data_IF_883679456340
#
_entry.id   IF_883679456340
#
_cell.length_a   1.000
_cell.length_b   1.000
_cell.length_c   1.000
_cell.angle_alpha   90.00
_cell.angle_beta   90.00
_cell.angle_gamma   90.00
#
_symmetry.space_group_name_H-M   'P 1'
#
loop_
_entity.id
_entity.type
_entity.pdbx_description
1 polymer ?
#
# COMPACT_ATOMS: atom_id res chain seq x y z
N UNK A 1 14.34 4.01 58.38
CA UNK A 1 13.88 3.16 56.66
C UNK A 1 15.12 3.11 55.67
N UNK A 2 15.75 2.32 55.23
CA UNK A 2 16.66 2.23 54.57
C UNK A 2 16.08 2.03 53.09
N UNK A 3 16.46 2.72 51.75
CA UNK A 3 15.88 2.48 50.77
C UNK A 3 16.67 1.23 50.11
N UNK A 4 16.42 -0.04 49.78
CA UNK A 4 16.78 -1.10 49.40
C UNK A 4 17.49 -0.65 48.05
N UNK A 5 18.50 -1.22 48.47
CA UNK A 5 19.20 -1.37 46.85
C UNK A 5 18.96 -2.57 45.98
N UNK A 6 18.73 -1.75 44.46
CA UNK A 6 18.34 -2.34 43.06
C UNK A 6 19.24 -3.34 42.82
N UNK A 7 18.42 -5.13 43.01
CA UNK A 7 19.90 -5.92 42.78
C UNK A 7 20.33 -5.99 41.08
N UNK A 8 21.42 -5.51 41.11
CA UNK A 8 22.53 -6.07 39.75
C UNK A 8 22.46 -7.50 39.08
N UNK A 9 21.46 -7.22 37.96
CA UNK A 9 21.20 -8.38 36.90
C UNK A 9 22.66 -8.81 36.66
N UNK A 10 23.23 -10.11 36.66
CA UNK A 10 24.32 -10.09 35.90
C UNK A 10 24.38 -9.89 34.34
N UNK A 11 23.47 -9.52 33.74
CA UNK A 11 23.50 -9.25 32.43
C UNK A 11 22.84 -7.88 32.55
N UNK A 12 23.41 -6.37 32.38
CA UNK A 12 22.14 -5.46 32.17
C UNK A 12 22.09 -4.85 30.72
N UNK A 13 20.73 -4.67 31.10
CA UNK A 13 20.64 -3.93 29.20
C UNK A 13 21.70 -3.15 28.71
N UNK A 14 22.27 -3.58 27.66
CA UNK A 14 23.29 -2.66 27.16
C UNK A 14 22.22 -2.34 25.49
N UNK A 15 22.48 -0.54 25.04
CA UNK A 15 21.82 -0.28 24.12
C UNK A 15 22.40 -0.79 23.13
N UNK A 16 21.68 -1.41 22.03
CA UNK A 16 22.41 -1.75 20.78
C UNK A 16 23.38 -0.97 19.83
N UNK A 17 23.64 -0.20 19.94
CA UNK A 17 24.34 0.87 19.57
C UNK A 17 25.75 1.66 20.95
N UNK A 18 26.44 1.09 20.62
CA UNK A 18 27.96 1.16 21.01
C UNK A 18 28.85 1.57 19.80
N UNK A 19 28.48 2.30 19.06
CA UNK A 19 29.84 2.97 18.41
C UNK A 19 31.20 2.98 19.02
N UNK A 20 32.38 2.01 19.22
CA UNK A 20 33.66 2.56 19.12
C UNK A 20 34.02 4.00 18.20
N UNK A 21 33.87 5.09 19.14
CA UNK A 21 34.43 5.80 18.22
C UNK A 21 35.90 6.30 19.31
N UNK A 22 37.06 6.45 18.52
CA UNK A 22 38.19 7.36 19.20
C UNK A 22 38.17 8.90 19.19
N UNK A 23 38.16 9.51 20.29
CA UNK A 23 37.80 10.89 20.72
C UNK A 23 38.16 11.88 20.27
N UNK A 24 38.34 13.04 19.40
CA UNK A 24 38.72 14.19 18.78
C UNK A 24 39.11 14.37 17.96
N UNK A 25 37.68 14.88 17.45
CA UNK A 25 37.74 16.17 16.07
C UNK A 25 35.81 17.04 16.16
N UNK A 26 36.29 17.98 16.18
CA UNK A 26 34.28 18.72 16.86
C UNK A 26 34.07 19.60 15.98
N UNK A 27 34.46 18.95 14.62
CA UNK A 27 33.57 20.25 13.61
C UNK A 27 33.04 19.46 12.37
N UNK A 28 33.27 17.99 12.11
CA UNK A 28 32.89 16.93 11.15
C UNK A 28 31.88 16.68 11.11
N UNK A 29 31.04 16.77 12.47
CA UNK A 29 30.12 15.66 12.77
C UNK A 29 28.78 16.38 13.73
N UNK A 30 29.11 17.34 12.95
CA UNK A 30 27.63 18.12 13.97
C UNK A 30 26.65 18.10 12.23
N UNK A 31 27.03 18.44 11.58
CA UNK A 31 25.58 17.53 9.96
C UNK A 31 25.14 16.44 10.39
N UNK A 32 26.20 15.56 10.35
CA UNK A 32 25.57 14.15 10.36
C UNK A 32 24.39 14.13 11.75
N UNK A 33 25.42 14.32 12.73
CA UNK A 33 24.55 14.21 13.98
C UNK A 33 23.26 14.54 14.49
N UNK A 34 22.83 16.29 13.56
CA UNK A 34 22.10 16.82 13.36
C UNK A 34 21.36 16.11 12.41
N UNK A 35 21.57 15.54 11.54
CA UNK A 35 20.74 15.02 10.50
C UNK A 35 20.20 13.46 10.81
N UNK A 36 21.01 12.43 11.67
CA UNK A 36 20.83 11.44 12.20
C UNK A 36 19.31 11.35 13.61
N UNK A 37 19.58 12.73 13.91
CA UNK A 37 18.26 13.39 15.26
C UNK A 37 17.13 13.42 14.12
N UNK A 38 17.19 14.21 13.34
CA UNK A 38 16.21 14.42 12.04
C UNK A 38 15.02 13.13 11.69
N UNK A 39 16.14 12.20 11.39
CA UNK A 39 15.95 10.58 10.66
C UNK A 39 15.53 9.76 11.60
N UNK A 40 15.76 10.09 12.72
CA UNK A 40 15.20 9.28 13.97
C UNK A 40 13.64 9.53 14.47
N UNK A 41 13.11 10.62 14.06
CA UNK A 41 11.83 11.51 14.53
C UNK A 41 11.05 11.18 12.93
N UNK A 42 11.46 11.03 11.98
CA UNK A 42 10.90 11.08 10.85
C UNK A 42 9.66 10.06 10.51
N UNK A 43 8.52 10.52 10.53
CA UNK A 43 7.73 9.86 10.14
C UNK A 43 6.30 10.46 9.34
N UNK A 44 5.61 9.94 8.89
CA UNK A 44 4.37 10.53 8.11
C UNK A 44 3.90 11.29 8.30
N UNK A 45 3.68 11.91 9.82
CA UNK A 45 2.90 12.92 10.07
C UNK A 45 3.83 14.12 10.35
N UNK A 46 4.41 13.99 10.40
CA UNK A 46 6.23 15.06 10.56
C UNK A 46 7.02 15.46 9.33
N UNK A 47 6.97 14.66 8.22
CA UNK A 47 7.77 14.36 7.26
C UNK A 47 8.03 15.91 6.81
N UNK A 48 7.09 16.93 6.32
CA UNK A 48 7.00 18.31 5.86
C UNK A 48 8.18 19.09 6.87
N UNK A 49 7.70 18.84 7.70
CA UNK A 49 8.92 19.71 9.20
C UNK A 49 10.12 19.21 9.02
N UNK A 50 10.50 18.16 8.67
CA UNK A 50 11.55 17.17 8.93
C UNK A 50 12.28 17.70 7.27
N UNK A 51 11.68 17.77 6.50
CA UNK A 51 12.79 17.55 5.21
C UNK A 51 12.77 19.35 5.50
N UNK A 52 12.43 20.05 5.96
CA UNK A 52 12.48 21.85 6.51
C UNK A 52 13.65 21.74 6.90
N UNK A 53 13.49 20.58 7.85
CA UNK A 53 14.81 20.97 8.94
C UNK A 53 15.99 20.65 8.08
N UNK A 54 16.02 19.51 7.35
CA UNK A 54 17.15 18.98 6.66
C UNK A 54 17.52 19.98 5.39
N UNK A 55 16.94 20.30 5.29
CA UNK A 55 17.33 21.03 4.23
C UNK A 55 17.92 22.86 4.50
N UNK A 56 17.55 23.04 5.92
CA UNK A 56 18.39 24.01 6.56
C UNK A 56 20.09 24.07 6.75
N UNK A 57 19.90 22.59 6.65
CA UNK A 57 21.61 21.98 7.07
C UNK A 57 21.92 22.56 6.15
N UNK A 58 23.17 23.20 6.49
CA UNK A 58 24.49 23.51 5.27
C UNK A 58 25.68 22.52 4.68
N UNK A 59 24.81 21.57 4.18
CA UNK A 59 25.65 20.51 3.17
C UNK A 59 26.22 21.45 2.00
N UNK A 60 27.49 21.61 2.68
CA UNK A 60 28.24 22.51 1.66
C UNK A 60 29.52 21.83 0.81
N UNK A 61 29.75 20.52 1.62
CA UNK A 61 30.77 19.94 1.50
C UNK A 61 30.67 18.34 1.11
N UNK A 62 31.87 17.68 -0.04
CA UNK A 62 31.94 16.21 -0.36
C UNK A 62 31.35 15.51 0.96
N UNK A 63 32.35 15.70 2.07
CA UNK A 63 32.12 15.00 3.49
C UNK A 63 31.07 14.98 4.13
N UNK A 64 29.95 16.23 4.00
CA UNK A 64 28.85 15.99 4.21
C UNK A 64 27.76 16.14 4.00
N UNK A 65 27.98 15.67 2.37
CA UNK A 65 27.23 15.04 1.63
C UNK A 65 27.15 13.33 1.91
N UNK A 66 28.85 12.69 1.65
CA UNK A 66 28.44 11.17 1.78
C UNK A 66 27.82 10.80 2.93
N UNK A 67 28.48 11.73 4.38
CA UNK A 67 27.85 11.55 5.61
C UNK A 67 26.18 11.44 5.66
N UNK A 68 25.58 12.47 4.79
CA UNK A 68 24.22 12.09 4.61
C UNK A 68 23.62 11.42 3.66
N UNK A 69 23.96 10.97 2.64
CA UNK A 69 23.99 9.49 2.05
C UNK A 69 24.01 8.34 2.47
N UNK A 70 25.27 8.47 3.46
CA UNK A 70 25.73 6.88 4.24
C UNK A 70 23.89 6.87 5.23
N UNK A 71 24.25 8.28 5.85
CA UNK A 71 22.84 7.80 7.02
C UNK A 71 21.94 7.50 6.39
N UNK A 72 21.31 8.13 5.42
CA UNK A 72 19.68 7.70 4.54
C UNK A 72 20.04 5.93 3.97
N UNK A 73 21.11 5.93 3.46
CA UNK A 73 21.03 4.44 3.20
C UNK A 73 21.16 3.31 4.42
N UNK A 74 21.92 3.78 5.39
CA UNK A 74 21.81 2.74 6.69
C UNK A 74 20.83 2.92 7.27
N UNK A 75 20.00 3.66 7.48
CA UNK A 75 18.54 3.72 8.25
C UNK A 75 18.00 2.83 6.97
N UNK A 76 17.72 2.85 5.75
CA UNK A 76 16.85 2.61 4.49
C UNK A 76 16.89 1.35 5.07
N UNK A 77 18.37 0.67 4.59
CA UNK A 77 18.48 -0.79 4.78
C UNK A 77 18.40 -1.63 6.25
N UNK A 78 18.17 -0.50 7.37
CA UNK A 78 17.80 -1.79 8.21
C UNK A 78 16.31 -1.38 8.78
N UNK A 79 15.74 -0.58 7.80
CA UNK A 79 14.43 -0.07 8.50
C UNK A 79 13.61 -0.21 7.40
N UNK A 80 13.19 -1.32 6.72
CA UNK A 80 12.36 -1.09 5.37
C UNK A 80 11.23 -0.90 5.02
N UNK A 81 10.65 -0.89 6.40
CA UNK A 81 9.21 -0.80 6.69
C UNK A 81 9.21 0.83 6.04
N UNK A 82 10.26 2.14 6.59
CA UNK A 82 10.20 3.11 6.05
C UNK A 82 10.81 3.66 5.09
N UNK A 83 11.29 2.67 4.30
CA UNK A 83 12.03 2.36 3.35
C UNK A 83 11.31 4.09 2.17
N UNK A 84 10.37 3.83 2.26
CA UNK A 84 9.20 4.35 1.32
C UNK A 84 9.51 6.67 1.57
N UNK A 85 9.35 6.53 2.85
CA UNK A 85 9.64 7.78 3.65
C UNK A 85 11.07 8.28 3.46
N UNK A 86 12.30 7.57 3.48
CA UNK A 86 13.41 7.54 3.11
C UNK A 86 13.54 8.28 1.64
N UNK A 87 13.25 6.99 1.01
CA UNK A 87 12.59 7.37 -0.86
C UNK A 87 12.07 9.00 -0.97
N UNK A 88 11.13 9.48 -0.33
CA UNK A 88 10.85 10.90 -0.62
C UNK A 88 12.08 11.84 -0.36
N UNK A 89 12.58 11.54 1.12
CA UNK A 89 13.50 12.81 1.54
C UNK A 89 14.83 12.21 0.50
N UNK A 90 14.99 11.49 0.00
CA UNK A 90 15.69 11.25 -1.14
C UNK A 90 15.88 12.25 -2.44
N UNK A 91 14.21 11.72 -2.75
CA UNK A 91 13.78 12.40 -4.22
C UNK A 91 13.98 14.13 -3.69
N UNK A 92 13.47 14.84 -2.49
CA UNK A 92 14.02 16.17 -2.16
C UNK A 92 15.60 16.85 -1.93
N UNK A 93 16.25 15.83 -2.11
CA UNK A 93 17.71 15.74 -1.86
C UNK A 93 18.17 15.75 -3.28
N UNK A 94 17.28 15.10 -4.17
CA UNK A 94 18.59 14.76 -5.51
C UNK A 94 19.14 15.56 -6.23
N UNK A 95 18.30 16.94 -6.46
CA UNK A 95 19.36 17.77 -6.90
C UNK A 95 20.82 18.69 -6.01
N UNK A 96 20.70 18.08 -4.86
CA UNK A 96 21.40 18.83 -4.33
C UNK A 96 23.27 18.28 -4.85
N UNK A 97 24.23 19.37 -5.03
CA UNK A 97 25.48 19.04 -5.63
C UNK A 97 26.20 20.44 -4.86
N UNK A 98 27.75 19.17 -4.30
CA UNK A 98 28.56 20.34 -3.66
C UNK A 98 29.53 20.04 -4.56
N UNK A 99 30.78 20.87 -4.33
CA UNK A 99 32.27 20.86 -4.72
C UNK A 99 32.98 19.68 -4.99
N UNK A 100 33.34 19.39 -5.85
CA UNK A 100 33.82 17.77 -5.69
C UNK A 100 35.29 18.53 -4.73
N UNK A 101 35.99 17.57 -3.74
CA UNK A 101 37.34 17.54 -2.85
C UNK A 101 38.44 17.64 -3.47
N UNK A 102 38.27 16.39 -4.88
CA UNK A 102 39.40 16.03 -5.29
C UNK A 102 39.75 16.44 -7.15
N UNK A 103 38.62 17.29 -7.51
CA UNK A 103 38.99 17.53 -8.54
C UNK A 103 37.94 19.23 -8.55
N UNK A 104 38.94 20.10 -9.01
CA UNK A 104 39.05 21.72 -8.92
C UNK A 104 37.67 21.90 -10.54
N UNK A 105 36.70 22.80 -10.09
CA UNK A 105 35.43 22.64 -10.89
C UNK A 105 34.64 21.36 -11.29
N UNK A 106 34.42 20.32 -11.26
CA UNK A 106 33.69 19.42 -10.81
C UNK A 106 32.50 19.29 -9.35
N UNK A 107 31.71 19.13 -9.91
CA UNK A 107 30.53 19.10 -8.63
C UNK A 107 30.18 17.84 -8.31
N UNK A 108 29.74 17.25 -7.40
CA UNK A 108 29.50 15.49 -6.69
C UNK A 108 27.78 15.90 -6.37
N UNK A 109 27.11 15.04 -6.94
CA UNK A 109 25.58 15.01 -6.69
C UNK A 109 25.34 14.22 -6.04
N UNK A 110 24.30 14.11 -5.12
CA UNK A 110 23.62 13.55 -4.02
C UNK A 110 23.11 12.19 -4.90
N UNK A 111 22.30 12.17 -6.02
CA UNK A 111 21.56 11.07 -6.61
C UNK A 111 22.33 10.58 -7.15
N UNK A 112 23.74 10.52 -7.50
CA UNK A 112 24.77 9.96 -8.24
C UNK A 112 25.36 9.53 -7.07
N UNK A 113 26.13 9.48 -5.63
CA UNK A 113 26.46 8.91 -4.52
C UNK A 113 24.94 8.07 -4.05
N UNK A 114 24.10 8.53 -3.64
CA UNK A 114 23.48 7.35 -3.26
C UNK A 114 22.96 6.33 -4.41
N UNK A 115 23.13 6.42 -5.51
CA UNK A 115 23.10 5.52 -6.46
C UNK A 115 23.88 4.39 -6.54
N UNK A 116 25.43 4.64 -6.42
CA UNK A 116 26.61 4.18 -6.40
C UNK A 116 26.50 3.57 -5.10
N UNK A 117 26.17 4.02 -3.81
CA UNK A 117 26.40 2.91 -2.67
C UNK A 117 24.81 1.91 -2.71
N UNK A 118 23.91 2.38 -2.87
CA UNK A 118 22.92 1.08 -3.32
C UNK A 118 23.46 0.12 -4.52
N UNK A 119 24.34 0.17 -5.67
CA UNK A 119 24.96 -1.09 -6.26
C UNK A 119 25.82 -1.72 -5.49
N UNK A 120 26.86 -0.19 -4.84
CA UNK A 120 27.99 -1.42 -3.94
C UNK A 120 27.24 -2.50 -3.07
N UNK A 121 26.03 -1.78 -2.15
CA UNK A 121 25.09 -2.77 -1.93
C UNK A 121 24.74 -3.79 -2.48
N UNK A 122 24.23 -3.93 -3.06
CA UNK A 122 23.69 -4.53 -4.30
C UNK A 122 24.91 -5.83 -4.71
N UNK A 123 25.65 -4.94 -4.87
CA UNK A 123 27.39 -6.21 -5.50
C UNK A 123 27.55 -7.01 -4.55
N UNK A 124 27.54 -6.41 -3.59
CA UNK A 124 28.70 -6.73 -2.13
C UNK A 124 28.52 -8.32 -1.83
N UNK A 125 27.48 -9.01 -2.10
CA UNK A 125 27.23 -10.50 -1.96
C UNK A 125 28.05 -11.02 -3.29
N UNK A 126 27.47 -10.60 -4.41
CA UNK A 126 28.00 -11.46 -5.22
C UNK A 126 28.92 -11.33 -5.92
N UNK A 127 29.89 -10.41 -5.25
CA UNK A 127 31.63 -10.35 -4.93
C UNK A 127 31.89 -11.36 -4.04
N UNK A 128 31.37 -11.51 -3.08
CA UNK A 128 31.76 -12.95 -1.83
C UNK A 128 31.76 -13.82 -2.01
N UNK A 129 30.66 -14.23 -2.98
CA UNK A 129 30.28 -15.90 -3.49
C UNK A 129 31.25 -16.12 -4.52
N UNK A 130 31.54 -15.61 -5.25
CA UNK A 130 32.55 -15.54 -6.05
C UNK A 130 34.23 -15.84 -5.50
N UNK A 131 34.16 -15.48 -4.43
CA UNK A 131 35.85 -15.19 -3.58
C UNK A 131 35.46 -16.67 -2.88
N UNK A 132 34.57 -17.30 -2.41
CA UNK A 132 34.35 -18.69 -1.32
C UNK A 132 34.52 -19.30 -2.32
N UNK A 133 34.26 -19.46 -3.40
CA UNK A 133 34.27 -20.66 -4.71
C UNK A 133 35.97 -21.10 -4.79
N UNK A 134 36.56 -20.09 -4.44
CA UNK A 134 38.26 -20.42 -4.11
C UNK A 134 38.66 -20.44 -3.00
N UNK A 135 37.82 -20.95 -1.78
CA UNK A 135 38.51 -21.07 -0.46
C UNK A 135 37.49 -21.96 0.12
N UNK A 136 37.88 -23.25 -0.08
CA UNK A 136 37.58 -24.62 0.60
C UNK A 136 36.99 -24.33 2.27
N UNK A 137 35.66 -24.96 2.52
CA UNK A 137 35.57 -25.34 3.92
C UNK A 137 36.05 -25.01 5.20
N UNK A 138 35.63 -23.97 6.35
CA UNK A 138 35.52 -24.35 7.57
C UNK A 138 34.04 -23.79 7.75
N UNK A 139 33.48 -25.49 9.02
CA UNK A 139 32.04 -24.79 9.12
C UNK A 139 32.26 -24.51 10.57
N UNK A 140 30.82 -23.58 10.99
CA UNK A 140 30.23 -23.56 12.55
C UNK A 140 31.26 -22.70 13.45
N UNK A 141 30.61 -21.66 13.38
CA UNK A 141 30.96 -20.97 14.69
C UNK A 141 29.01 -20.03 14.64
N UNK A 142 28.50 -20.15 15.95
CA UNK A 142 26.96 -19.26 16.07
C UNK A 142 27.11 -17.72 15.74
N UNK A 143 28.21 -17.32 15.75
CA UNK A 143 28.85 -15.80 15.40
C UNK A 143 28.50 -15.77 14.12
N UNK A 144 28.33 -17.16 13.06
CA UNK A 144 28.85 -16.88 11.54
C UNK A 144 27.18 -16.67 11.24
N UNK A 145 26.27 -17.27 11.91
CA UNK A 145 24.91 -17.66 11.05
C UNK A 145 23.99 -16.14 11.64
N UNK A 146 24.32 -15.78 12.70
CA UNK A 146 23.87 -14.35 12.99
C UNK A 146 24.51 -13.31 11.79
N UNK A 147 25.75 -13.11 12.06
CA UNK A 147 26.45 -12.06 10.76
C UNK A 147 25.76 -12.77 9.18
N UNK A 148 25.27 -13.92 8.42
CA UNK A 148 24.88 -14.68 7.66
C UNK A 148 23.48 -14.03 7.61
N UNK A 149 22.55 -13.84 8.71
CA UNK A 149 20.89 -13.71 8.63
C UNK A 149 20.96 -12.20 8.43
N UNK A 150 21.79 -11.21 9.53
CA UNK A 150 22.30 -9.44 9.22
C UNK A 150 22.69 -9.38 8.24
N UNK A 151 23.47 -10.21 6.86
CA UNK A 151 23.45 -9.93 5.69
C UNK A 151 22.49 -10.01 4.71
N UNK A 152 21.43 -11.18 5.15
CA UNK A 152 20.71 -11.38 4.15
C UNK A 152 19.09 -10.13 4.52
N UNK A 153 19.40 -9.86 5.36
CA UNK A 153 18.00 -8.60 5.69
C UNK A 153 18.83 -7.70 5.03
N UNK A 154 19.64 -6.93 5.60
CA UNK A 154 20.39 -6.11 4.82
C UNK A 154 20.10 -5.72 3.58
N UNK A 155 20.49 -6.92 2.53
CA UNK A 155 20.48 -7.17 1.23
C UNK A 155 18.67 -6.47 0.61
N UNK A 156 18.08 -7.61 1.32
CA UNK A 156 16.52 -6.97 1.11
C UNK A 156 16.34 -6.16 1.44
N UNK A 157 16.61 -5.23 1.88
CA UNK A 157 16.36 -4.12 2.77
C UNK A 157 17.02 -2.48 1.80
N UNK A 158 18.34 -3.27 1.30
CA UNK A 158 18.84 -2.58 0.20
C UNK A 158 17.88 -2.82 -1.58
N UNK A 159 17.57 -3.91 -1.61
CA UNK A 159 16.63 -4.45 -2.90
C UNK A 159 15.11 -3.37 -3.16
N UNK A 160 14.31 -3.37 -1.52
CA UNK A 160 13.42 -2.43 -1.29
C UNK A 160 13.13 -1.25 -1.40
N UNK A 161 14.47 -0.56 -0.90
CA UNK A 161 14.83 0.78 -1.27
C UNK A 161 14.96 1.14 -2.61
N UNK A 162 15.86 0.50 -3.28
CA UNK A 162 15.90 0.74 -4.60
C UNK A 162 14.75 0.59 -5.08
N UNK A 163 13.73 -0.22 -4.96
CA UNK A 163 12.34 -0.36 -5.31
C UNK A 163 11.72 0.59 -5.08
N UNK A 164 11.81 1.55 -3.99
CA UNK A 164 11.03 2.73 -3.57
C UNK A 164 11.75 3.90 -3.85
N UNK A 165 12.92 3.95 -4.28
CA UNK A 165 13.86 5.36 -4.87
C UNK A 165 12.80 4.47 -6.53
N UNK A 166 12.58 3.92 -7.38
CA UNK A 166 11.92 3.69 -8.23
C UNK A 166 10.58 4.43 -8.60
N UNK A 167 9.94 4.15 -7.39
CA UNK A 167 8.70 4.80 -7.26
C UNK A 167 8.80 6.13 -7.26
N UNK A 168 9.54 6.63 -6.92
CA UNK A 168 9.67 8.27 -6.95
C UNK A 168 11.11 8.94 -8.16
N UNK A 169 11.10 7.94 -8.86
CA UNK A 169 12.02 8.50 -10.33
C UNK A 169 13.44 9.10 -9.77
N UNK A 170 13.71 8.46 -8.62
CA UNK A 170 15.38 8.52 -8.84
C UNK A 170 16.26 7.13 -9.49
N UNK A 171 15.71 6.38 -9.60
CA UNK A 171 15.79 5.30 -10.12
C UNK A 171 15.20 4.72 -11.68
N UNK A 172 16.21 4.22 -12.80
CA UNK A 172 15.77 4.05 -13.49
C UNK A 172 14.92 2.76 -14.01
N UNK A 173 13.82 2.53 -14.56
CA UNK A 173 13.63 1.24 -14.74
C UNK A 173 14.18 0.46 -15.03
N UNK A 174 15.66 0.43 -16.18
CA UNK A 174 16.22 -0.48 -16.71
C UNK A 174 17.37 -0.67 -15.79
N UNK A 175 17.29 -0.27 -14.48
CA UNK A 175 17.99 -0.75 -12.98
C UNK A 175 17.21 -1.92 -12.29
N UNK A 176 15.86 -1.63 -12.40
CA UNK A 176 14.97 -2.60 -11.81
C UNK A 176 14.86 -3.53 -12.49
N UNK A 177 15.07 -3.43 -14.16
CA UNK A 177 15.11 -4.95 -14.91
C UNK A 177 16.33 -5.79 -14.22
N UNK A 178 17.59 -4.88 -14.56
CA UNK A 178 19.17 -5.82 -14.23
C UNK A 178 18.87 -6.06 -12.75
N UNK A 179 18.29 -5.90 -11.62
CA UNK A 179 17.99 -6.38 -10.36
C UNK A 179 17.26 -7.71 -10.39
N UNK A 180 16.31 -7.47 -11.46
CA UNK A 180 15.31 -8.80 -11.28
C UNK A 180 16.28 -10.16 -11.72
N UNK A 181 16.80 -9.41 -12.88
CA UNK A 181 17.28 -10.80 -13.95
C UNK A 181 18.58 -11.02 -12.84
N UNK A 182 19.10 -10.46 -12.27
CA UNK A 182 20.25 -10.72 -11.41
C UNK A 182 19.81 -11.74 -10.49
N UNK A 183 18.97 -11.32 -9.56
CA UNK A 183 18.21 -12.14 -8.70
C UNK A 183 17.47 -13.03 -9.40
N UNK A 184 17.23 -13.79 -10.48
CA UNK A 184 16.59 -14.92 -10.81
C UNK A 184 17.39 -15.78 -11.28
N UNK A 185 18.37 -15.27 -11.98
CA UNK A 185 19.96 -15.85 -12.53
C UNK A 185 20.62 -16.87 -11.51
N UNK A 186 20.82 -16.16 -10.18
CA UNK A 186 21.10 -17.07 -9.14
C UNK A 186 20.26 -17.98 -8.30
N UNK A 187 19.14 -18.00 -8.59
CA UNK A 187 17.99 -18.75 -7.91
C UNK A 187 18.35 -19.43 -6.58
N UNK A 188 19.47 -18.64 -6.17
CA UNK A 188 19.35 -19.32 -4.45
C UNK A 188 18.16 -18.75 -3.80
N UNK A 189 17.62 -19.44 -2.55
CA UNK A 189 16.48 -18.98 -1.58
C UNK A 189 16.49 -17.54 -1.16
N UNK A 190 17.80 -16.75 -0.80
CA UNK A 190 18.21 -15.27 -0.52
C UNK A 190 17.82 -14.38 -1.46
N UNK A 191 18.38 -14.66 -2.66
CA UNK A 191 17.96 -14.18 -3.82
C UNK A 191 16.41 -13.99 -4.49
N UNK A 192 16.08 -15.41 -4.32
CA UNK A 192 14.25 -15.31 -5.12
C UNK A 192 13.95 -14.71 -3.73
N UNK A 193 14.15 -14.60 -2.32
CA UNK A 193 13.63 -13.67 -1.29
C UNK A 193 13.73 -12.25 -1.63
N UNK A 194 14.66 -11.91 -2.12
CA UNK A 194 14.95 -10.45 -2.24
C UNK A 194 14.33 -10.23 -3.58
N UNK A 195 13.99 -11.46 -4.56
CA UNK A 195 13.20 -10.95 -5.63
C UNK A 195 11.47 -11.06 -5.50
N UNK A 196 11.22 -11.53 -4.65
CA UNK A 196 9.48 -12.05 -3.92
C UNK A 196 9.42 -10.12 -3.33
N UNK A 197 10.52 -9.79 -2.61
CA UNK A 197 10.27 -8.48 -1.90
C UNK A 197 10.58 -7.52 -2.82
N UNK A 198 11.06 -7.03 -3.57
CA UNK A 198 10.77 -6.31 -4.87
C UNK A 198 9.91 -6.08 -5.70
N UNK A 199 9.66 -7.32 -6.15
CA UNK A 199 8.08 -7.45 -6.89
C UNK A 199 6.97 -7.25 -6.09
N UNK A 200 7.22 -7.27 -4.97
CA UNK A 200 5.88 -6.60 -4.15
C UNK A 200 6.05 -5.35 -3.73
N UNK A 201 7.26 -4.36 -4.05
CA UNK A 201 7.31 -3.40 -4.17
C UNK A 201 7.01 -2.22 -5.59
N UNK A 202 7.72 -3.11 -6.36
CA UNK A 202 7.77 -2.24 -7.73
C UNK A 202 7.19 -3.13 -8.73
N UNK A 203 6.23 -4.15 -8.53
CA UNK A 203 5.76 -4.52 -9.61
C UNK A 203 4.23 -4.16 -10.10
N UNK A 204 3.77 -3.30 -9.92
CA UNK A 204 2.39 -2.68 -10.12
C UNK A 204 3.31 -1.64 -10.92
N UNK A 205 3.64 -0.87 -10.52
CA UNK A 205 4.54 0.44 -11.33
C UNK A 205 5.59 0.24 -12.27
N UNK A 206 6.22 -1.11 -11.95
CA UNK A 206 7.43 -1.70 -13.37
C UNK A 206 6.04 -2.56 -14.48
N UNK A 207 5.04 -2.86 -14.24
CA UNK A 207 4.35 -3.11 -15.33
C UNK A 207 3.41 -2.28 -15.71
N UNK A 208 3.03 -0.99 -15.21
CA UNK A 208 2.54 0.05 -15.71
C UNK A 208 3.42 0.74 -16.14
N UNK A 209 4.99 1.09 -16.42
CA UNK A 209 5.64 1.04 -16.96
C UNK A 209 6.23 0.69 -18.44
N UNK A 210 6.13 -0.70 -18.47
CA UNK A 210 6.47 -1.40 -19.73
C UNK A 210 5.40 -1.39 -20.71
N UNK A 211 3.94 -1.39 -19.82
CA UNK A 211 2.60 -1.07 -20.65
C UNK A 211 2.65 0.49 -21.58
N UNK A 212 3.31 1.29 -21.22
CA UNK A 212 3.45 2.70 -21.35
C UNK A 212 4.44 2.55 -22.78
N UNK A 213 5.67 1.57 -23.31
CA UNK A 213 6.65 1.59 -24.05
C UNK A 213 6.11 -0.12 -25.42
N UNK A 214 4.93 -0.62 -24.79
CA UNK A 214 5.09 -1.74 -25.67
C UNK A 214 3.49 -1.61 -26.64
N UNK A 215 3.26 -1.50 -27.93
CA UNK A 215 2.40 -1.66 -28.40
C UNK A 215 2.19 -2.27 -28.62
N UNK A 216 3.28 -3.90 -28.79
CA UNK A 216 2.99 -5.66 -29.42
C UNK A 216 3.35 -5.69 -27.69
N UNK A 217 1.96 -6.92 -27.47
CA UNK A 217 2.39 -7.86 -26.48
C UNK A 217 3.52 -8.74 -25.68
N UNK A 218 5.03 -8.07 -25.96
CA UNK A 218 6.31 -8.84 -25.66
C UNK A 218 5.83 -8.14 -23.88
N UNK A 219 5.55 -9.00 -23.51
CA UNK A 219 5.31 -8.52 -21.65
C UNK A 219 6.31 -8.92 -20.73
N UNK A 220 8.07 -8.22 -20.60
CA UNK A 220 9.04 -8.75 -20.10
C UNK A 220 8.42 -9.02 -18.58
N UNK A 221 7.01 -8.95 -17.75
CA UNK A 221 7.02 -9.18 -16.98
C UNK A 221 6.20 -11.24 -16.87
N UNK A 222 5.69 -11.08 -18.16
CA UNK A 222 5.23 -12.36 -18.13
C UNK A 222 6.65 -13.56 -18.58
N UNK A 223 7.60 -13.12 -18.76
CA UNK A 223 9.31 -14.04 -18.99
C UNK A 223 9.09 -13.90 -17.54
N UNK A 224 9.10 -13.16 -16.78
CA UNK A 224 9.70 -12.87 -15.37
C UNK A 224 8.97 -14.12 -14.43
N UNK A 225 7.34 -13.82 -14.23
CA UNK A 225 6.55 -15.27 -14.00
C UNK A 225 6.32 -16.31 -14.57
N UNK A 226 7.15 -16.31 -16.21
CA UNK A 226 7.59 -17.68 -16.56
C UNK A 226 9.39 -18.28 -15.73
N UNK A 227 9.84 -17.72 -15.43
CA UNK A 227 11.00 -17.80 -14.49
C UNK A 227 10.71 -18.21 -13.27
N UNK A 228 9.87 -17.98 -13.08
CA UNK A 228 9.59 -17.90 -11.58
C UNK A 228 8.90 -19.77 -11.60
N UNK A 229 7.79 -19.49 -12.19
CA UNK A 229 6.72 -20.98 -12.35
C UNK A 229 8.31 -22.37 -12.85
N UNK A 230 8.99 -22.14 -13.80
CA UNK A 230 10.47 -22.87 -14.29
C UNK A 230 11.18 -23.08 -12.67
N UNK A 231 11.13 -22.51 -11.62
CA UNK A 231 11.37 -22.30 -10.33
C UNK A 231 10.91 -23.68 -9.60
N UNK A 232 9.74 -22.97 -9.57
CA UNK A 232 8.71 -23.68 -8.56
C UNK A 232 8.59 -25.45 -9.23
N UNK A 233 8.68 -25.70 -10.71
CA UNK A 233 8.26 -27.14 -10.96
C UNK A 233 9.64 -27.86 -10.88
N UNK A 234 10.75 -26.94 -11.22
CA UNK A 234 12.03 -27.84 -10.70
C UNK A 234 12.56 -28.35 -9.29
N UNK A 235 11.27 -27.92 -8.97
CA UNK A 235 11.50 -28.53 -7.39
C UNK A 235 12.52 -28.22 -6.36
N UNK A 236 13.49 -27.31 -6.88
CA UNK A 236 14.51 -26.44 -6.09
C UNK A 236 14.58 -26.30 -5.13
N UNK A 237 13.21 -25.74 -4.24
CA UNK A 237 13.46 -24.37 -3.56
C UNK A 237 12.13 -25.38 -2.22
N UNK A 238 12.70 -24.80 -0.53
CA UNK A 238 11.89 -25.11 -0.15
C UNK A 238 10.51 -25.06 0.02
N UNK A 239 9.57 -25.78 1.02
CA UNK A 239 7.88 -25.38 0.93
C UNK A 239 7.71 -24.23 0.94
N UNK A 240 8.62 -23.18 1.94
CA UNK A 240 8.27 -21.75 2.18
C UNK A 240 8.44 -21.00 1.30
N UNK A 241 9.52 -21.29 0.75
CA UNK A 241 10.24 -20.14 -1.10
C UNK A 241 8.90 -20.89 -2.45
N UNK A 242 8.48 -22.20 -1.84
CA UNK A 242 7.42 -22.32 -3.08
C UNK A 242 6.60 -21.56 -2.78
N UNK A 243 5.31 -21.60 -1.64
CA UNK A 243 4.53 -20.73 -1.52
C UNK A 243 4.73 -19.23 -1.69
N UNK A 244 6.04 -19.07 -1.04
CA UNK A 244 6.12 -17.32 -1.19
C UNK A 244 6.12 -16.83 -2.69
N UNK A 245 6.77 -18.11 -4.01
CA UNK A 245 6.85 -17.80 -4.95
C UNK A 245 5.58 -17.80 -6.12
N UNK A 246 4.61 -18.82 -5.45
CA UNK A 246 3.15 -19.08 -5.75
C UNK A 246 2.13 -17.91 -5.02
N UNK A 247 2.26 -17.17 -4.20
CA UNK A 247 2.03 -16.22 -3.32
C UNK A 247 1.81 -15.24 -4.67
N UNK A 248 3.27 -14.71 -5.16
CA UNK A 248 3.63 -13.92 -5.93
C UNK A 248 3.11 -13.66 -7.50
N UNK A 249 2.80 -14.79 -7.95
CA UNK A 249 2.30 -15.19 -8.89
C UNK A 249 0.95 -14.66 -8.79
N UNK A 250 0.09 -15.25 -7.64
CA UNK A 250 -0.98 -14.73 -7.66
C UNK A 250 -1.63 -13.54 -7.23
N UNK A 251 -0.01 -12.97 -6.29
CA UNK A 251 -0.40 -11.12 -6.50
C UNK A 251 -0.71 -10.50 -7.66
N UNK A 252 0.03 -10.81 -9.03
CA UNK A 252 0.30 -10.41 -9.66
C UNK A 252 -1.36 -10.94 -10.69
N UNK A 253 -1.58 -11.86 -10.84
CA UNK A 253 -3.01 -12.44 -11.49
C UNK A 253 -4.14 -11.37 -10.43
N UNK A 254 -3.85 -10.90 -9.03
CA UNK A 254 -4.93 -10.14 -9.03
C UNK A 254 -4.34 -8.80 -8.64
N UNK A 255 -3.52 -8.25 -10.45
CA UNK A 255 -3.28 -6.40 -10.41
C UNK A 255 -2.86 -6.57 -9.18
N UNK A 256 -1.40 -6.81 -8.93
CA UNK A 256 -0.88 -6.14 -7.71
C UNK A 256 -1.61 -5.71 -5.91
N UNK A 257 -2.86 -6.51 -6.18
CA UNK A 257 -3.87 -6.04 -4.56
C UNK A 257 -3.23 -7.37 -3.87
N UNK A 258 -3.45 -7.19 -2.38
CA UNK A 258 -3.05 -8.61 -1.60
C UNK A 258 -4.37 -8.97 -1.06
N UNK A 259 -5.02 -10.30 -1.28
CA UNK A 259 -5.88 -10.80 -1.29
C UNK A 259 -5.82 -11.13 0.36
N UNK A 260 -4.82 -10.91 0.97
CA UNK A 260 -5.41 -11.16 2.59
C UNK A 260 -4.27 -9.93 3.20
N UNK A 261 -4.95 -9.08 4.11
CA UNK A 261 -4.63 -7.94 4.60
C UNK A 261 -3.57 -8.71 5.66
N UNK A 262 -4.18 -9.48 5.73
CA UNK A 262 -3.57 -10.74 7.49
C UNK A 262 -2.59 -11.46 7.17
N UNK A 263 -1.00 -11.92 7.82
CA UNK A 263 -0.90 -12.47 8.54
C UNK A 263 0.81 -12.91 7.16
N UNK A 264 1.75 -11.59 6.96
CA UNK A 264 3.04 -12.15 7.06
C UNK A 264 3.76 -11.14 7.07
N UNK A 265 3.51 -9.85 7.99
CA UNK A 265 4.41 -9.07 9.02
C UNK A 265 3.83 -8.34 9.62
N UNK A 266 4.54 -8.09 11.05
CA UNK A 266 3.95 -6.83 12.13
C UNK A 266 3.33 -6.16 11.89
N UNK A 267 3.16 -5.19 12.42
CA UNK A 267 1.89 -4.33 12.84
C UNK A 267 2.13 -3.26 11.90
N UNK A 268 1.12 -3.18 10.68
CA UNK A 268 0.36 -2.74 9.51
C UNK A 268 1.91 -1.19 9.00
N UNK A 269 2.33 -2.05 7.83
CA UNK A 269 3.16 -0.91 7.29
C UNK A 269 1.65 -0.01 6.62
N UNK A 270 1.60 1.15 7.49
CA UNK A 270 0.67 1.83 6.98
C UNK A 270 0.64 2.42 5.50
N UNK A 271 0.78 1.79 4.55
CA UNK A 271 1.12 2.37 3.30
C UNK A 271 0.54 1.66 2.53
N UNK A 272 -0.24 0.64 2.59
CA UNK A 272 -1.26 0.43 1.11
C UNK A 272 -2.33 0.93 1.24
N UNK A 273 -2.74 2.32 2.49
CA UNK A 273 -3.94 2.77 2.32
C UNK A 273 -4.15 4.48 2.25
N UNK A 274 -2.36 4.56 2.38
CA UNK A 274 -1.98 6.17 2.45
C UNK A 274 -2.03 6.60 1.38
N UNK A 275 -1.31 6.13 0.26
CA UNK A 275 -0.22 6.61 -0.63
C UNK A 275 -1.05 6.73 -1.88
N UNK A 276 -2.47 7.43 -2.18
CA UNK A 276 -3.36 7.28 -3.59
C UNK A 276 -3.00 9.03 -3.29
N UNK A 277 -2.43 9.72 -2.36
CA UNK A 277 -2.27 11.37 -2.80
C UNK A 277 -0.68 11.57 -3.83
N UNK A 278 -0.52 11.11 -5.20
CA UNK A 278 0.21 11.75 -5.42
C UNK A 278 0.25 12.84 -7.11
N UNK A 279 0.16 13.58 -6.80
CA UNK A 279 0.63 14.85 -8.30
C UNK A 279 1.28 14.17 -9.37
N UNK A 280 1.01 13.72 -10.17
CA UNK A 280 1.91 13.10 -11.03
C UNK A 280 0.89 13.49 -12.52
N UNK A 281 1.00 14.50 -13.44
CA UNK A 281 0.06 14.42 -14.59
C UNK A 281 0.08 13.50 -15.67
N UNK A 282 1.19 12.92 -15.81
CA UNK A 282 1.58 11.53 -16.49
C UNK A 282 0.85 10.19 -16.29
N UNK A 283 0.62 9.62 -15.08
CA UNK A 283 0.86 8.99 -14.01
C UNK A 283 -1.18 8.98 -14.17
N UNK A 284 -1.81 10.16 -14.32
CA UNK A 284 -2.80 9.93 -14.75
C UNK A 284 -3.21 9.37 -16.10
N UNK A 285 -2.92 9.80 -17.17
CA UNK A 285 -2.88 9.38 -18.33
C UNK A 285 -3.05 7.97 -18.48
N UNK A 286 -1.90 6.98 -18.14
CA UNK A 286 -1.39 5.84 -17.87
C UNK A 286 -2.72 5.05 -17.07
N UNK A 287 -3.04 5.60 -15.75
CA UNK A 287 -4.24 5.09 -14.79
C UNK A 287 -5.40 4.79 -15.42
N UNK A 288 -5.36 6.24 -16.64
CA UNK A 288 -7.14 5.70 -17.37
C UNK A 288 -7.07 5.05 -18.72
N UNK A 289 -5.52 4.83 -19.46
CA UNK A 289 -5.37 4.02 -20.58
C UNK A 289 -5.48 2.52 -19.91
N UNK A 290 -4.72 1.61 -19.08
CA UNK A 290 -4.31 0.36 -18.45
C UNK A 290 -5.03 0.54 -17.74
N UNK A 291 -5.76 1.13 -16.75
CA UNK A 291 -6.78 1.23 -15.58
C UNK A 291 -8.29 0.95 -16.63
N UNK A 292 -8.29 1.34 -17.61
CA UNK A 292 -9.21 1.51 -18.39
C UNK A 292 -9.34 0.42 -19.59
N UNK A 293 -8.24 -0.45 -19.51
CA UNK A 293 -8.49 -1.56 -20.59
C UNK A 293 -9.18 -2.63 -19.66
N UNK A 294 -8.42 -3.01 -18.42
CA UNK A 294 -8.80 -4.31 -17.62
C UNK A 294 -10.21 -3.89 -17.31
N UNK A 295 -10.74 -2.77 -16.45
CA UNK A 295 -11.95 -2.11 -16.44
C UNK A 295 -12.65 -2.01 -17.26
N UNK A 296 -12.33 -1.96 -18.77
CA UNK A 296 -13.29 -2.18 -19.70
C UNK A 296 -13.92 -3.59 -20.04
N UNK A 297 -12.97 -4.38 -20.12
CA UNK A 297 -13.44 -5.74 -20.06
C UNK A 297 -14.28 -6.33 -18.78
N UNK A 298 -13.76 -5.78 -17.63
CA UNK A 298 -14.52 -5.38 -16.55
C UNK A 298 -15.91 -4.98 -16.34
N UNK A 299 -16.01 -4.00 -16.44
CA UNK A 299 -17.08 -2.69 -16.96
C UNK A 299 -18.05 -3.14 -18.02
N UNK A 300 -17.92 -4.02 -18.89
CA UNK A 300 -18.27 -5.11 -19.85
C UNK A 300 -18.99 -5.87 -19.39
N UNK A 301 -18.72 -6.65 -18.49
CA UNK A 301 -18.83 -8.35 -17.99
C UNK A 301 -19.91 -7.55 -16.73
N UNK A 302 -19.26 -6.49 -16.15
CA UNK A 302 -20.29 -5.91 -14.95
C UNK A 302 -21.25 -5.47 -15.70
N UNK A 303 -21.29 -4.51 -16.90
CA UNK A 303 -22.41 -3.71 -17.21
C UNK A 303 -23.32 -4.65 -17.99
N UNK A 304 -23.17 -6.08 -18.49
CA UNK A 304 -24.15 -6.63 -18.76
C UNK A 304 -24.65 -7.24 -17.17
N UNK A 305 -23.92 -7.90 -16.83
CA UNK A 305 -24.40 -8.04 -15.32
C UNK A 305 -25.75 -7.04 -14.52
N UNK A 306 -24.91 -5.59 -14.39
CA UNK A 306 -26.11 -5.19 -14.05
C UNK A 306 -27.40 -5.21 -15.33
N UNK A 307 -27.33 -4.96 -16.07
CA UNK A 307 -28.20 -5.18 -17.50
C UNK A 307 -29.24 -6.81 -16.99
N UNK A 308 -29.07 -7.59 -16.48
CA UNK A 308 -29.13 -8.86 -16.35
C UNK A 308 -29.88 -8.54 -14.98
N UNK A 309 -29.30 -8.19 -13.70
CA UNK A 309 -29.83 -7.73 -12.45
C UNK A 309 -31.18 -6.71 -12.87
N UNK A 310 -30.93 -5.69 -13.48
CA UNK A 310 -32.17 -5.47 -13.98
C UNK A 310 -33.01 -6.13 -14.84
N UNK A 311 -33.39 -7.26 -15.14
CA UNK A 311 -33.74 -8.54 -16.00
C UNK A 311 -34.44 -9.56 -14.78
N UNK A 312 -34.08 -8.89 -13.24
CA UNK A 312 -34.75 -10.01 -12.84
C UNK A 312 -34.23 -11.46 -12.34
N UNK A 313 -33.59 -11.99 -13.07
CA UNK A 313 -32.45 -13.00 -12.50
C UNK A 313 -31.00 -13.07 -11.95
N UNK A 314 -31.72 -13.14 -10.55
CA UNK A 314 -31.12 -12.97 -9.19
C UNK A 314 -30.45 -14.39 -9.65
N UNK A 315 -30.49 -15.54 -9.59
CA UNK A 315 -30.10 -16.86 -9.32
C UNK A 315 -28.95 -16.66 -10.46
N UNK A 316 -29.25 -16.44 -11.80
CA UNK A 316 -27.75 -16.15 -12.83
C UNK A 316 -27.01 -15.19 -12.31
N UNK A 317 -27.58 -14.25 -12.15
CA UNK A 317 -26.36 -12.91 -11.58
C UNK A 317 -25.61 -14.18 -10.65
N UNK A 318 -26.14 -14.34 -9.77
CA UNK A 318 -25.10 -14.61 -8.11
C UNK A 318 -24.65 -15.81 -8.79
N UNK A 319 -24.76 -16.98 -9.87
CA UNK A 319 -23.78 -17.81 -10.29
C UNK A 319 -22.51 -16.93 -11.01
N UNK A 320 -23.33 -16.30 -11.75
CA UNK A 320 -22.24 -15.25 -12.55
C UNK A 320 -20.94 -14.71 -11.86
N UNK A 321 -21.17 -14.05 -10.53
CA UNK A 321 -20.48 -13.20 -9.81
C UNK A 321 -20.04 -13.87 -8.83
N UNK A 322 -20.36 -15.39 -7.98
CA UNK A 322 -19.77 -16.42 -7.72
C UNK A 322 -18.63 -16.76 -8.42
N UNK A 323 -18.51 -16.70 -10.01
CA UNK A 323 -17.17 -17.42 -10.76
C UNK A 323 -16.30 -15.85 -10.88
N UNK A 324 -17.20 -14.48 -10.57
CA UNK A 324 -16.48 -13.41 -11.15
C UNK A 324 -15.84 -12.97 -9.80
N UNK A 325 -16.07 -13.02 -8.63
CA UNK A 325 -15.73 -12.86 -7.66
C UNK A 325 -14.55 -13.75 -7.03
N UNK A 326 -14.24 -14.77 -7.82
CA UNK A 326 -13.25 -15.68 -7.01
C UNK A 326 -12.23 -15.55 -8.17
N UNK A 327 -12.39 -15.25 -9.27
CA UNK A 327 -11.29 -14.56 -10.15
C UNK A 327 -11.20 -12.82 -9.79
N UNK A 328 -11.84 -11.92 -9.28
CA UNK A 328 -11.72 -10.71 -8.45
C UNK A 328 -11.91 -10.22 -7.40
N UNK A 329 -11.81 -9.73 -6.65
CA UNK A 329 -11.76 -9.51 -4.66
C UNK A 329 -12.97 -9.26 -4.87
N UNK A 330 -14.07 -9.77 -3.87
CA UNK A 330 -15.25 -9.53 -4.23
C UNK A 330 -15.86 -7.70 -3.96
N UNK A 331 -14.91 -7.03 -3.01
CA UNK A 331 -15.23 -5.84 -2.91
C UNK A 331 -15.24 -4.60 -4.60
N UNK A 332 -14.16 -5.06 -5.41
CA UNK A 332 -13.79 -4.89 -6.32
C UNK A 332 -15.09 -4.58 -7.26
N UNK A 333 -15.60 -6.08 -7.47
CA UNK A 333 -17.03 -5.62 -8.24
C UNK A 333 -18.10 -4.90 -7.59
N UNK A 334 -18.47 -4.83 -6.26
CA UNK A 334 -19.07 -3.78 -5.85
C UNK A 334 -18.62 -2.55 -6.23
N UNK A 335 -17.52 -2.19 -5.93
CA UNK A 335 -17.12 -0.69 -6.60
C UNK A 335 -17.56 -0.60 -7.99
N UNK A 336 -17.04 -1.23 -9.08
CA UNK A 336 -17.61 -1.09 -9.93
C UNK A 336 -19.01 -1.08 -10.34
N UNK A 337 -19.57 -1.99 -9.68
CA UNK A 337 -21.21 -1.94 -9.99
C UNK A 337 -21.66 -0.40 -9.46
N UNK A 338 -21.25 -0.29 -8.05
CA UNK A 338 -21.79 1.04 -7.92
C UNK A 338 -21.43 2.47 -9.16
N UNK A 339 -20.21 2.57 -9.25
CA UNK A 339 -20.05 3.84 -10.12
C UNK A 339 -20.84 3.06 -11.40
N UNK A 340 -21.34 2.51 -11.79
CA UNK A 340 -21.66 1.59 -13.37
C UNK A 340 -23.55 2.18 -13.02
N UNK A 341 -24.18 2.37 -11.98
CA UNK A 341 -25.46 2.76 -11.68
C UNK A 341 -25.55 3.64 -10.81
N UNK A 342 -24.59 4.34 -9.99
CA UNK A 342 -24.88 5.90 -9.79
C UNK A 342 -25.76 6.57 -10.48
N UNK A 343 -25.37 6.71 -11.64
CA UNK A 343 -25.65 7.64 -13.10
C UNK A 343 -27.35 7.30 -13.47
N UNK A 344 -27.69 5.93 -13.07
CA UNK A 344 -28.89 5.45 -13.75
C UNK A 344 -30.13 5.74 -13.17
N UNK A 345 -30.91 5.07 -13.58
CA UNK A 345 -32.48 5.83 -12.71
C UNK A 345 -32.64 4.91 -11.64
N UNK A 346 -33.72 5.43 -10.34
CA UNK A 346 -33.56 5.04 -9.46
C UNK A 346 -33.67 3.64 -9.24
N UNK A 347 -34.49 2.67 -10.35
CA UNK A 347 -34.93 1.42 -10.36
C UNK A 347 -33.61 0.67 -10.47
N UNK A 348 -32.81 0.88 -10.97
CA UNK A 348 -31.51 0.22 -11.40
C UNK A 348 -30.85 0.45 -9.98
N UNK A 349 -30.60 1.31 -9.45
CA UNK A 349 -29.96 1.34 -8.33
C UNK A 349 -30.53 1.20 -7.34
N UNK A 350 -32.00 0.66 -6.91
CA UNK A 350 -32.65 -0.09 -5.88
C UNK A 350 -32.31 -1.23 -6.18
N UNK A 351 -32.11 -1.82 -7.57
CA UNK A 351 -31.82 -3.26 -7.97
C UNK A 351 -30.91 -3.77 -7.37
N UNK A 352 -29.56 -3.19 -8.04
CA UNK A 352 -28.48 -3.45 -6.97
C UNK A 352 -28.37 -3.56 -5.93
N UNK A 353 -28.91 -2.48 -5.12
CA UNK A 353 -28.84 -2.52 -3.54
C UNK A 353 -29.30 -4.08 -2.91
N UNK A 354 -30.85 -4.16 -3.83
CA UNK A 354 -31.18 -5.38 -3.34
C UNK A 354 -30.27 -6.54 -4.05
N UNK A 355 -29.87 -6.80 -4.82
CA UNK A 355 -28.77 -7.70 -6.03
C UNK A 355 -27.50 -8.30 -4.47
N UNK A 356 -27.09 -6.75 -3.69
CA UNK A 356 -26.06 -6.87 -3.33
C UNK A 356 -26.56 -7.63 -1.69
N UNK A 357 -28.14 -6.76 -1.02
CA UNK A 357 -28.49 -7.15 -0.02
C UNK A 357 -28.51 -9.18 -0.41
N UNK A 358 -28.77 -9.42 -1.28
CA UNK A 358 -29.01 -10.88 -1.28
C UNK A 358 -27.94 -11.96 -1.44
N UNK A 359 -26.63 -11.19 -1.65
CA UNK A 359 -25.49 -11.82 -2.04
C UNK A 359 -24.86 -11.46 -0.57
N UNK A 360 -24.73 -10.56 0.29
CA UNK A 360 -24.89 -10.85 1.96
C UNK A 360 -25.55 -12.01 2.48
N UNK A 361 -27.18 -12.04 2.15
CA UNK A 361 -27.77 -13.45 3.08
C UNK A 361 -26.80 -14.51 2.49
N UNK A 362 -26.63 -14.49 1.14
CA UNK A 362 -26.26 -15.92 0.82
C UNK A 362 -24.97 -16.15 1.32
N UNK A 363 -24.45 -15.52 2.03
CA UNK A 363 -22.88 -15.20 2.89
C UNK A 363 -22.13 -15.19 1.41
N UNK A 364 -22.31 -14.81 0.13
CA UNK A 364 -21.52 -15.03 -1.01
C UNK A 364 -20.79 -13.54 -0.40
N UNK A 365 -21.06 -12.90 -0.34
CA UNK A 365 -20.49 -11.38 0.58
C UNK A 365 -20.25 -11.39 1.72
N UNK A 366 -18.83 -11.00 2.70
CA UNK A 366 -19.13 -10.72 3.71
C UNK A 366 -19.36 -9.37 4.54
N UNK A 367 -19.69 -8.83 5.33
CA UNK A 367 -20.40 -7.46 5.67
C UNK A 367 -18.80 -6.62 5.33
N UNK A 368 -17.73 -7.08 5.87
CA UNK A 368 -16.16 -6.18 5.47
C UNK A 368 -15.89 -6.01 3.81
N UNK A 369 -16.26 -6.83 2.84
CA UNK A 369 -16.18 -6.68 1.40
C UNK A 369 -17.31 -6.09 1.17
N UNK A 370 -18.49 -6.39 1.37
CA UNK A 370 -19.35 -5.14 1.20
C UNK A 370 -19.04 -3.71 1.70
N UNK A 371 -18.69 -3.03 3.13
CA UNK A 371 -18.57 -2.19 3.27
C UNK A 371 -17.01 -1.42 2.88
N UNK A 372 -16.27 -2.04 2.81
CA UNK A 372 -14.72 -2.11 1.37
C UNK A 372 -15.09 -1.49 0.23
N UNK A 373 -16.29 -2.38 -0.55
CA UNK A 373 -16.97 -1.70 -1.92
C UNK A 373 -17.02 -0.53 -1.94
N UNK A 374 -17.77 0.04 -1.45
CA UNK A 374 -18.09 1.62 -1.16
C UNK A 374 -17.46 2.39 -0.72
N UNK A 375 -16.41 1.87 -0.41
CA UNK A 375 -15.17 2.74 0.79
C UNK A 375 -14.46 3.69 -0.55
N UNK A 376 -14.44 3.35 -1.46
CA UNK A 376 -13.75 4.85 -2.78
C UNK A 376 -14.78 5.73 -2.70
N UNK A 377 -16.01 4.83 -3.49
CA UNK A 377 -17.08 6.15 -3.73
C UNK A 377 -17.12 7.18 -2.44
N UNK A 378 -17.46 6.71 -1.15
CA UNK A 378 -17.56 7.52 -0.09
C UNK A 378 -16.29 8.21 0.17
N UNK A 379 -15.23 8.27 0.03
CA UNK A 379 -14.29 8.73 0.45
C UNK A 379 -13.94 10.13 -0.44
N UNK A 380 -15.13 10.14 -1.52
CA UNK A 380 -14.65 11.48 -2.34
C UNK A 380 -16.13 11.48 -2.46
N UNK A 381 -17.17 11.49 -2.24
CA UNK A 381 -18.59 11.53 -2.51
C UNK A 381 -18.80 13.28 -2.12
N UNK A 382 -17.94 13.87 -1.47
CA UNK A 382 -18.40 15.26 -1.40
C UNK A 382 -17.64 16.03 -2.95
N UNK A 383 -16.45 15.63 -3.06
CA UNK A 383 -16.01 15.82 -4.67
C UNK A 383 -17.06 15.41 -5.58
N UNK A 384 -17.75 14.50 -6.01
CA UNK A 384 -18.61 14.06 -6.61
C UNK A 384 -20.20 14.37 -6.38
N UNK A 385 -20.06 15.06 -5.30
CA UNK A 385 -21.67 15.81 -5.88
C UNK A 385 -21.71 17.41 -5.79
N UNK A 386 -20.63 17.49 -6.33
CA UNK A 386 -20.25 19.02 -7.12
C UNK A 386 -20.94 18.77 -8.62
N UNK A 387 -20.56 17.42 -8.98
CA UNK A 387 -21.17 17.01 -10.86
C UNK A 387 -22.72 16.32 -10.46
N UNK A 388 -22.99 15.51 -9.33
CA UNK A 388 -24.17 14.98 -9.27
C UNK A 388 -24.64 15.25 -7.80
N UNK A 389 -25.76 16.62 -8.11
CA UNK A 389 -27.09 17.12 -7.43
C UNK A 389 -27.28 16.19 -5.96
N UNK A 390 -27.63 15.14 -6.68
CA UNK A 390 -28.50 13.81 -5.79
C UNK A 390 -27.29 12.66 -5.76
N UNK A 391 -26.56 13.32 -5.59
CA UNK A 391 -25.71 11.68 -5.13
C UNK A 391 -25.91 11.39 -3.81
N UNK A 392 -26.27 11.76 -2.50
CA UNK A 392 -26.27 11.28 -1.28
C UNK A 392 -27.53 10.38 -0.99
N UNK A 393 -28.35 10.99 -2.08
CA UNK A 393 -29.89 10.12 -2.26
C UNK A 393 -30.12 9.01 -3.11
N UNK A 394 -28.80 9.08 -3.77
CA UNK A 394 -28.68 7.68 -4.97
C UNK A 394 -27.84 6.96 -4.09
N UNK A 395 -26.51 6.97 -3.80
CA UNK A 395 -26.17 6.33 -2.61
C UNK A 395 -27.19 5.69 -1.69
N UNK A 396 -28.51 6.68 -1.14
CA UNK A 396 -29.20 6.15 -0.36
C UNK A 396 -30.12 4.91 -0.89
N UNK A 397 -30.61 5.16 -2.20
CA UNK A 397 -31.22 3.72 -2.81
C UNK A 397 -30.51 2.80 -3.46
N UNK A 398 -29.22 3.05 -3.03
CA UNK A 398 -28.60 1.59 -2.89
C UNK A 398 -28.26 1.05 -1.67
N UNK A 399 -27.84 1.90 -0.49
CA UNK A 399 -28.09 1.47 0.78
C UNK A 399 -29.16 0.86 1.22
N UNK A 400 -30.28 1.25 0.85
CA UNK A 400 -31.92 0.94 1.54
C UNK A 400 -32.16 -0.20 1.59
N UNK A 401 -32.25 -1.07 0.35
CA UNK A 401 -32.52 -2.68 0.52
C UNK A 401 -31.91 -3.57 1.50
N UNK A 402 -30.78 -3.09 2.22
CA UNK A 402 -29.38 -3.73 3.16
C UNK A 402 -30.63 -3.69 4.21
N UNK A 403 -31.06 -2.67 4.45
CA UNK A 403 -31.54 -1.98 5.85
C UNK A 403 -33.26 -3.25 6.03
N UNK A 404 -33.55 -4.00 4.70
CA UNK A 404 -34.70 -4.99 4.64
C UNK A 404 -34.01 -6.24 5.46
N UNK A 405 -33.16 -6.24 5.43
CA UNK A 405 -32.71 -7.43 5.97
C UNK A 405 -32.61 -7.65 7.90
N UNK A 406 -34.08 -8.44 8.05
CA UNK A 406 -33.64 -8.68 10.00
C UNK A 406 -32.76 -9.11 10.87
N UNK A 407 -31.81 -9.42 10.14
CA UNK A 407 -30.57 -10.03 10.90
C UNK A 407 -29.48 -9.02 10.78
N UNK A 408 -29.63 -7.93 9.68
CA UNK A 408 -28.26 -6.17 10.05
C UNK A 408 -29.07 -4.93 9.95
N UNK A 409 -29.45 -5.21 10.97
CA UNK A 409 -30.55 -3.91 11.64
C UNK A 409 -30.39 -2.85 12.00
N UNK A 410 -29.63 -2.16 10.87
CA UNK A 410 -28.80 -0.83 10.64
C UNK A 410 -27.50 -0.60 11.13
N UNK A 411 -27.01 -1.35 11.77
CA UNK A 411 -25.49 -1.06 12.22
C UNK A 411 -24.79 -1.08 10.63
N UNK A 412 -25.08 -1.62 10.11
CA UNK A 412 -23.48 -1.08 8.76
C UNK A 412 -23.49 0.17 8.62
N UNK A 413 -24.88 0.52 8.73
CA UNK A 413 -24.96 1.72 8.21
C UNK A 413 -23.34 2.75 8.64
N UNK A 414 -23.02 2.77 10.23
CA UNK A 414 -22.03 2.99 10.92
C UNK A 414 -20.66 2.52 10.14
N UNK A 415 -20.97 1.45 9.92
CA UNK A 415 -19.24 0.91 9.55
C UNK A 415 -19.27 1.31 7.54
N UNK A 416 -20.40 1.44 6.99
CA UNK A 416 -20.12 1.46 5.58
C UNK A 416 -19.49 3.33 5.47
N UNK A 417 -19.91 4.38 6.50
CA UNK A 417 -20.09 5.55 6.32
C UNK A 417 -19.09 6.26 6.70
N UNK A 418 -18.23 5.53 7.88
CA UNK A 418 -16.70 6.05 8.13
C UNK A 418 -16.72 6.77 7.19
N UNK A 419 -16.35 6.98 5.96
CA UNK A 419 -15.07 7.70 5.40
C UNK A 419 -15.69 8.95 5.23
N UNK A 420 -17.41 8.84 5.12
CA UNK A 420 -17.88 10.19 5.15
C UNK A 420 -18.05 11.15 6.55
N UNK A 421 -17.94 10.97 7.74
CA UNK A 421 -17.76 11.42 8.90
C UNK A 421 -17.02 12.47 9.07
N UNK A 422 -15.90 12.69 8.43
CA UNK A 422 -15.29 14.52 8.74
C UNK A 422 -16.08 15.46 7.90
N UNK A 423 -17.64 15.27 6.61
CA UNK A 423 -17.60 16.40 6.00
C UNK A 423 -19.23 16.23 6.45
N UNK A 424 -19.67 15.58 7.54
CA UNK A 424 -21.34 15.62 7.99
C UNK A 424 -22.11 15.05 6.89
N UNK A 425 -21.43 14.75 5.58
CA UNK A 425 -22.09 13.82 4.79
C UNK A 425 -22.64 12.51 5.27
N UNK A 426 -22.17 11.77 5.60
CA UNK A 426 -22.86 10.84 6.42
C UNK A 426 -24.15 10.57 7.32
N UNK A 427 -24.11 11.68 7.52
CA UNK A 427 -25.70 12.67 8.75
C UNK A 427 -26.59 12.47 7.43
N UNK A 428 -26.55 12.95 6.19
CA UNK A 428 -27.59 13.19 5.22
C UNK A 428 -27.92 11.46 4.69
N UNK A 429 -26.54 10.94 3.82
CA UNK A 429 -26.66 9.97 3.48
C UNK A 429 -27.53 8.96 3.98
N UNK A 430 -27.16 8.53 5.91
CA UNK A 430 -28.14 8.19 6.78
C UNK A 430 -29.86 8.68 6.67
N UNK A 431 -29.84 9.67 6.59
CA UNK A 431 -31.67 10.55 6.63
C UNK A 431 -31.88 10.17 5.29
N UNK A 432 -31.08 9.68 3.56
CA UNK A 432 -32.04 10.03 3.26
C UNK A 432 -32.16 8.20 2.95
N UNK A 433 -31.68 7.49 3.35
CA UNK A 433 -32.00 5.58 3.36
C UNK A 433 -32.88 5.29 4.05
N UNK A 434 -33.16 6.24 5.19
CA UNK A 434 -34.32 6.04 6.30
C UNK A 434 -35.60 6.61 5.91
N UNK A 435 -35.10 7.36 5.10
CA UNK A 435 -36.60 8.10 4.45
C UNK A 435 -36.64 7.11 3.62
N UNK A 436 -36.49 6.65 2.41
CA UNK A 436 -36.41 5.71 1.50
C UNK A 436 -37.34 4.32 2.13
N UNK A 437 -36.16 3.54 3.32
CA UNK A 437 -36.81 2.59 3.78
C UNK A 437 -38.63 2.58 4.28
N UNK A 438 -38.65 4.08 5.15
CA UNK A 438 -39.64 4.20 5.57
C UNK A 438 -40.88 4.59 4.79
N UNK A 439 -40.63 4.89 3.69
CA UNK A 439 -41.28 4.63 2.08
C UNK A 439 -42.12 3.54 2.01
N UNK A 440 -41.00 2.54 2.14
CA UNK A 440 -41.26 0.84 1.95
C UNK A 440 -42.12 0.12 3.07
N UNK A 441 -41.45 -0.12 4.18
CA UNK A 441 -41.70 -0.65 5.56
C UNK A 441 -42.57 0.01 6.52
N UNK A 442 -42.69 1.21 6.21
CA UNK A 442 -43.44 2.40 7.04
C UNK A 442 -42.45 2.95 8.11
N UNK A 443 -43.24 3.89 8.63
CA UNK A 443 -42.03 5.43 9.61
C UNK A 443 -41.95 4.00 11.02
N UNK A 444 -43.28 3.40 11.31
CA UNK A 444 -43.12 3.02 12.73
C UNK A 444 -42.23 1.96 12.84
N UNK A 445 -42.17 0.44 11.87
CA UNK A 445 -41.08 -0.14 12.06
C UNK A 445 -39.74 0.00 11.97
N UNK A 446 -39.45 1.51 10.96
CA UNK A 446 -37.80 1.90 10.89
C UNK A 446 -37.25 2.34 11.97
N UNK A 447 -38.15 3.15 13.14
CA UNK A 447 -38.52 3.43 13.82
C UNK A 447 -37.52 2.43 15.13
N UNK A 448 -39.00 1.71 14.98
CA UNK A 448 -38.07 0.30 15.90
C UNK A 448 -36.81 -0.32 15.67
N UNK A 449 -36.25 -0.59 14.06
CA UNK A 449 -35.11 -1.02 14.13
C UNK A 449 -33.95 0.10 14.55
N UNK A 450 -33.97 1.33 14.36
CA UNK A 450 -33.14 2.26 14.58
C UNK A 450 -32.82 2.24 15.93
N UNK A 451 -34.33 1.94 16.60
CA UNK A 451 -33.67 1.73 18.58
C UNK A 451 -33.34 0.75 18.62
N UNK A 452 -33.95 -0.52 17.96
CA UNK A 452 -32.91 -1.51 18.25
C UNK A 452 -31.71 -1.77 18.11
N UNK A 453 -31.39 -0.87 16.96
CA UNK A 453 -29.61 -0.75 16.36
C UNK A 453 -28.84 -0.41 17.37
N UNK A 454 -29.22 0.59 18.50
CA UNK A 454 -28.40 1.27 19.41
C UNK A 454 -27.68 3.09 18.56
N UNK A 455 -28.11 2.28 17.52
CA UNK A 455 -27.13 4.23 16.67
C UNK A 455 -27.82 5.66 17.07
N UNK A 456 -27.18 5.89 17.16
CA UNK A 456 -26.84 7.72 17.12
C UNK A 456 -26.62 8.37 16.34
N UNK A 457 -27.34 9.97 16.10
CA UNK A 457 -27.26 11.05 15.23
C UNK A 457 -25.47 11.17 15.40
N UNK A 458 -25.34 11.16 17.02
CA UNK A 458 -23.68 11.47 16.81
C UNK A 458 -23.05 10.50 16.20
N UNK A 459 -23.36 8.91 15.97
CA UNK A 459 -22.41 8.66 15.43
C UNK A 459 -21.67 8.86 13.74
N UNK A 460 -22.76 9.38 13.50
CA UNK A 460 -22.92 10.25 11.72
C UNK A 460 -22.41 11.53 11.30
N UNK A 461 -22.71 12.25 12.87
CA UNK A 461 -22.14 13.82 12.63
C UNK A 461 -21.13 14.25 13.58
N UNK A 462 -20.05 14.98 13.29
CA UNK A 462 -18.87 15.56 13.54
C UNK A 462 -19.19 16.70 14.74
N UNK A 463 -20.16 16.99 15.46
CA UNK A 463 -20.44 18.16 16.56
C UNK A 463 -21.59 18.12 16.85
N UNK A 464 -22.27 18.80 18.50
CA UNK A 464 -23.14 19.08 18.64
C UNK A 464 -24.65 19.99 18.19
N UNK A 465 -24.27 19.68 16.41
CA UNK A 465 -25.44 19.51 15.10
C UNK A 465 -26.63 19.30 15.69
N UNK A 466 -26.14 18.00 16.23
CA UNK A 466 -27.65 17.23 16.17
C UNK A 466 -29.02 17.69 15.99
N UNK A 467 -29.45 18.61 16.95
CA UNK A 467 -30.53 19.44 16.88
C UNK A 467 -31.01 20.51 15.58
N UNK A 468 -30.23 20.75 15.05
CA UNK A 468 -29.78 21.93 14.33
C UNK A 468 -30.13 20.65 12.46
N UNK A 469 -28.95 19.31 12.44
CA UNK A 469 -29.41 18.61 11.51
C UNK A 469 -30.87 18.13 11.37
N UNK A 470 -31.67 17.70 12.64
CA UNK A 470 -32.76 16.91 12.80
C UNK A 470 -33.79 17.60 11.93
N UNK A 471 -34.14 19.32 12.30
CA UNK A 471 -34.73 20.36 11.87
C UNK A 471 -34.99 20.49 10.60
N UNK A 472 -33.23 19.86 9.78
CA UNK A 472 -33.06 20.48 8.55
C UNK A 472 -33.44 19.13 7.08
N UNK A 473 -33.42 17.99 7.86
CA UNK A 473 -33.97 16.79 6.99
C UNK A 473 -34.47 15.44 7.85
#
# INVERSE_FOLDING_TARGET
MARDALHHSGNPWQPFYKFKYKSGQYDYQEVPRKFRSILNKVTSKNFVTLVEQANSLHVNTEDKLNGVVDLIHEKAIHEPNFSSIYAKLSSRLAQLSVPSSEQPGKEVNFRKLLLAKCQLEFESKFNKMKERSKASDSAGDENNVEKVKKSRYRQLGNVIFIGELFKVNIVAESIIHHCIKRLLIERSEESLECFCGLLRTVGKYLEIAISRRSIQNNNVMDFYIYEVQKVIDSGFSSSRMRFMLEDLIELRTNDWFPLRICNFFGPISHICIEECNFQDNNCERIRKNVGLLLSNEMKEKIAHLVEQVSNFDFEEATKYVTELANAYSAFMFINLAVFQVIERNSQARHLLGRFLCLMVKNKILCLEEYCLGFSSVLKSVDEYSLDIPFLKEYIGEILAPMTEDSKLPLTFLKEILVPCIPSQTSGEITAAVLLLASKQKGKIRIAELWKASGLQWADFLHSNSEKEFIENH
#
